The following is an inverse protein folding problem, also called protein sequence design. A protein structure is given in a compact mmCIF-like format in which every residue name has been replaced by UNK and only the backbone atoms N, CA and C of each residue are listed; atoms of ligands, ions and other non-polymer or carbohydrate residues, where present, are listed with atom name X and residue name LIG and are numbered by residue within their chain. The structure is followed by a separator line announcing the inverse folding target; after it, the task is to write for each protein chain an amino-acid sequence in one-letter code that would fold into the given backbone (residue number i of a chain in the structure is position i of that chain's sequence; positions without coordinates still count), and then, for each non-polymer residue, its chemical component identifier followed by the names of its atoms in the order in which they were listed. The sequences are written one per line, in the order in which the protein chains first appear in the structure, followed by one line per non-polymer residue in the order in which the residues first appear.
data_IF_795985760083
#
_entry.id   IF_795985760083
#
_cell.length_a   1.000
_cell.length_b   1.000
_cell.length_c   1.000
_cell.angle_alpha   90.00
_cell.angle_beta   90.00
_cell.angle_gamma   90.00
#
_symmetry.space_group_name_H-M   'P 1'
#
loop_
_entity.id
_entity.type
_entity.pdbx_description
1 polymer ?
#
# COMPACT_ATOMS: atom_id res chain seq x y z
N UNK A 1 -16.60 -9.63 4.01
CA UNK A 1 -15.67 -10.13 4.85
C UNK A 1 -15.51 -8.55 5.46
N UNK A 2 -15.75 -8.14 7.05
CA UNK A 2 -15.26 -7.14 7.42
C UNK A 2 -13.85 -7.43 7.85
N UNK A 3 -12.95 -6.08 7.64
CA UNK A 3 -11.83 -5.56 8.48
C UNK A 3 -12.22 -5.52 9.49
N UNK A 4 -11.00 -5.91 10.70
CA UNK A 4 -10.84 -6.00 12.08
C UNK A 4 -10.54 -4.33 12.03
N UNK A 5 -11.76 -3.31 13.26
CA UNK A 5 -11.41 -1.98 13.40
C UNK A 5 -10.40 -2.20 13.81
N UNK A 6 -8.93 -1.91 13.58
CA UNK A 6 -7.35 -1.82 14.28
C UNK A 6 -7.47 -0.06 14.45
N UNK A 7 -6.94 0.59 15.27
CA UNK A 7 -6.88 1.87 15.62
C UNK A 7 -4.94 1.96 16.04
N UNK A 8 -4.74 3.02 15.27
CA UNK A 8 -3.42 3.36 15.95
C UNK A 8 -3.14 4.93 16.36
N UNK A 9 -2.71 5.24 17.57
CA UNK A 9 -2.36 6.67 17.97
C UNK A 9 -1.06 7.28 16.83
N UNK A 10 -1.95 8.37 16.57
CA UNK A 10 -0.85 9.19 16.05
C UNK A 10 -0.13 10.02 16.52
N UNK A 11 1.36 9.84 16.78
CA UNK A 11 1.99 11.25 17.89
C UNK A 11 2.68 12.00 16.57
N UNK A 12 3.23 13.01 17.43
CA UNK A 12 2.93 13.36 18.60
C UNK A 12 1.15 13.98 19.03
N UNK A 13 -0.03 14.00 17.98
CA UNK A 13 -0.95 14.97 18.18
C UNK A 13 -2.32 14.04 19.15
N UNK A 14 -1.62 13.05 19.19
CA UNK A 14 -2.03 11.66 19.92
C UNK A 14 -4.25 11.21 19.62
N UNK A 15 -3.75 11.81 18.34
CA UNK A 15 -5.41 11.32 17.75
C UNK A 15 -5.46 9.60 17.77
N UNK A 16 -6.26 8.95 17.23
CA UNK A 16 -6.77 7.95 16.73
C UNK A 16 -7.31 7.71 15.62
N UNK A 17 -6.20 7.22 14.35
CA UNK A 17 -7.28 6.88 13.14
C UNK A 17 -7.05 5.51 13.02
N UNK A 18 -7.94 4.75 12.18
CA UNK A 18 -8.21 3.44 11.72
C UNK A 18 -6.96 3.07 10.80
N UNK A 19 -6.42 2.54 11.16
CA UNK A 19 -5.24 1.98 9.88
C UNK A 19 -5.40 1.39 8.48
N UNK A 20 -6.97 1.25 8.80
CA UNK A 20 -7.50 0.85 7.19
C UNK A 20 -7.64 2.04 6.25
N UNK A 21 -7.90 3.12 6.52
CA UNK A 21 -7.74 4.41 6.11
C UNK A 21 -6.67 5.23 5.88
N UNK A 22 -5.58 4.32 6.63
CA UNK A 22 -3.96 4.57 6.06
C UNK A 22 -3.71 3.84 5.06
N UNK A 23 -3.91 2.25 4.56
CA UNK A 23 -3.35 1.33 4.14
C UNK A 23 -4.36 1.67 2.66
N UNK A 24 -3.51 0.70 1.48
CA UNK A 24 -4.42 0.28 0.59
C UNK A 24 -4.07 -0.93 0.58
N UNK A 25 -5.35 -2.05 -0.05
CA UNK A 25 -5.11 -3.30 -0.39
C UNK A 25 -5.61 -3.29 -1.92
N UNK A 26 -4.30 -3.92 -2.29
CA UNK A 26 -4.38 -4.77 -3.68
C UNK A 26 -5.36 -6.40 -3.75
N UNK A 27 -6.55 -6.99 -3.91
CA UNK A 27 -6.91 -8.09 -3.46
C UNK A 27 -6.62 -8.77 -4.97
N UNK A 28 -6.33 -10.12 -5.21
CA UNK A 28 -6.01 -11.08 -5.71
C UNK A 28 -6.47 -12.54 -5.46
N UNK A 29 -6.90 -12.70 -5.23
CA UNK A 29 -7.63 -14.49 -5.05
C UNK A 29 -7.38 -15.39 -6.05
N UNK A 30 -7.37 -16.61 -5.62
CA UNK A 30 -6.56 -17.82 -6.48
C UNK A 30 -7.80 -17.88 -7.55
N UNK A 31 -9.44 -17.51 -7.79
CA UNK A 31 -10.23 -17.30 -8.40
C UNK A 31 -10.16 -16.13 -10.12
N UNK A 32 -9.09 -15.45 -9.47
CA UNK A 32 -9.13 -14.44 -10.51
C UNK A 32 -7.88 -15.04 -11.37
N UNK A 33 -7.97 -14.11 -12.72
CA UNK A 33 -6.71 -13.97 -13.91
C UNK A 33 -5.71 -14.38 -14.00
N UNK A 34 -4.71 -15.09 -13.77
CA UNK A 34 -2.91 -15.15 -13.94
C UNK A 34 -2.56 -13.92 -14.37
N UNK A 35 -3.07 -13.56 -14.97
CA UNK A 35 -2.39 -12.12 -15.71
C UNK A 35 -2.90 -11.14 -14.46
N UNK A 36 -4.33 -11.15 -13.70
CA UNK A 36 -4.51 -10.41 -12.81
C UNK A 36 -3.20 -10.19 -11.81
N UNK A 37 -2.94 -11.07 -11.44
CA UNK A 37 -2.03 -11.64 -10.04
C UNK A 37 -0.24 -11.18 -10.28
N UNK A 38 0.29 -11.19 -11.63
CA UNK A 38 1.32 -10.28 -11.99
C UNK A 38 1.19 -8.69 -12.06
N UNK A 39 -0.19 -8.47 -12.56
CA UNK A 39 -0.62 -6.82 -12.26
C UNK A 39 -0.41 -5.92 -11.15
N UNK A 40 -1.45 -7.12 -10.30
CA UNK A 40 -1.83 -6.68 -8.85
C UNK A 40 -0.40 -6.32 -8.26
N UNK A 41 1.12 -7.12 -8.51
CA UNK A 41 2.37 -6.55 -7.40
C UNK A 41 3.10 -5.44 -8.28
N UNK A 42 3.14 -5.36 -9.51
CA UNK A 42 3.78 -4.45 -9.73
C UNK A 42 2.23 -3.07 -10.35
N UNK A 43 1.28 -3.11 -9.47
CA UNK A 43 0.41 -1.48 -9.51
C UNK A 43 0.87 -1.67 -8.17
N UNK A 44 0.91 -2.58 -7.20
CA UNK A 44 1.16 -2.80 -5.81
C UNK A 44 2.21 -1.92 -5.19
N UNK A 45 3.12 -2.33 -5.65
CA UNK A 45 4.54 -1.73 -6.20
C UNK A 45 4.44 -0.06 -6.92
N UNK A 46 3.79 -0.09 -8.04
CA UNK A 46 3.21 1.51 -8.59
C UNK A 46 2.75 2.43 -7.03
N UNK A 47 2.03 1.69 -6.33
CA UNK A 47 1.43 2.99 -5.13
C UNK A 47 2.45 3.12 -4.06
N UNK A 48 3.31 1.99 -3.65
CA UNK A 48 3.96 2.20 -2.78
C UNK A 48 5.21 3.43 -3.51
N UNK A 49 5.74 3.44 -4.30
CA UNK A 49 6.66 4.22 -4.85
C UNK A 49 6.16 5.54 -4.89
N UNK A 50 4.71 6.19 -4.93
CA UNK A 50 4.29 7.21 -5.04
C UNK A 50 3.98 7.49 -3.79
N UNK A 51 3.86 6.79 -3.22
CA UNK A 51 3.29 7.13 -1.99
C UNK A 51 4.93 7.36 -0.82
N UNK A 52 6.10 6.71 -1.23
CA UNK A 52 7.64 7.22 -1.16
C UNK A 52 7.71 8.65 -1.65
N UNK A 53 7.71 8.70 -2.33
CA UNK A 53 8.15 10.11 -3.32
C UNK A 53 7.43 11.18 -3.07
N UNK A 54 6.07 10.88 -2.29
CA UNK A 54 5.38 12.62 -1.92
C UNK A 54 5.70 12.37 -0.53
N UNK A 55 6.29 11.37 0.44
CA UNK A 55 7.08 11.80 1.18
C UNK A 55 8.36 12.21 1.40
N UNK A 56 8.88 12.25 0.09
CA UNK A 56 10.73 13.14 0.20
C UNK A 56 11.35 12.21 0.89
N UNK A 57 12.44 11.25 -0.30
CA UNK A 57 13.61 10.92 -0.47
C UNK A 57 14.02 10.54 -1.34
N UNK A 58 15.35 11.26 -1.96
CA UNK A 58 15.62 11.41 -3.44
C UNK A 58 16.03 10.24 -4.04
N UNK A 59 15.52 10.98 -5.43
CA UNK A 59 15.31 10.11 -7.01
C UNK A 59 16.02 9.57 -7.13
N UNK A 60 16.83 8.37 -6.80
CA UNK A 60 18.00 6.83 -6.95
C UNK A 60 17.51 5.62 -6.49
N UNK A 61 16.78 4.96 -7.73
CA UNK A 61 16.62 3.62 -7.60
C UNK A 61 16.43 2.81 -9.19
N UNK A 62 17.76 2.30 -9.50
CA UNK A 62 18.08 2.40 -10.83
C UNK A 62 17.41 0.78 -11.05
N UNK A 63 16.68 -0.02 -12.21
CA UNK A 63 15.63 -1.21 -12.08
C UNK A 63 16.63 -1.65 -12.66
N UNK A 64 17.35 -2.63 -12.50
CA UNK A 64 17.69 -3.64 -13.28
C UNK A 64 16.73 -4.94 -13.98
N UNK A 65 16.54 -4.36 -15.23
CA UNK A 65 15.71 -4.93 -16.41
C UNK A 65 16.21 -7.02 -16.43
#
# INVERSE_FOLDING_TARGET
MDFPQLTMTQLPDGREYYVMTQSKLLVNTSNMSVLARVASIYTGFGFAFNVVQKFGTSNNFTFLQ
#
